data_IF_912259412606
#
_entry.id   IF_912259412606
#
_cell.length_a   1.000
_cell.length_b   1.000
_cell.length_c   1.000
_cell.angle_alpha   90.00
_cell.angle_beta   90.00
_cell.angle_gamma   90.00
#
_symmetry.space_group_name_H-M   'P 1'
#
loop_
_entity.id
_entity.type
_entity.pdbx_description
1 polymer ?
#
# COMPACT_ATOMS: atom_id res chain seq x y z
N UNK A 1 -16.34 0.37 -36.80
CA UNK A 1 -16.03 -0.95 -36.03
C UNK A 1 -15.68 -0.53 -34.58
N UNK A 2 -14.64 0.60 -34.45
CA UNK A 2 -13.87 0.62 -33.67
C UNK A 2 -14.26 1.05 -32.22
N UNK A 3 -15.62 2.32 -32.66
CA UNK A 3 -16.38 2.88 -31.60
C UNK A 3 -17.38 1.71 -30.45
N UNK A 4 -17.96 0.20 -31.36
CA UNK A 4 -18.46 -0.55 -30.21
C UNK A 4 -18.01 -1.01 -29.87
N UNK A 5 -16.87 -1.57 -30.03
CA UNK A 5 -16.25 -2.56 -29.22
C UNK A 5 -15.02 -1.61 -28.23
N UNK A 6 -15.02 -0.25 -28.14
CA UNK A 6 -14.26 0.63 -27.34
C UNK A 6 -15.66 0.81 -26.08
N UNK A 7 -16.69 0.81 -26.48
CA UNK A 7 -18.05 1.10 -25.85
C UNK A 7 -18.40 -0.41 -24.85
N UNK A 8 -18.25 -1.68 -25.62
CA UNK A 8 -18.34 -2.85 -24.85
C UNK A 8 -16.91 -2.97 -23.70
N UNK A 9 -15.84 -2.91 -24.10
CA UNK A 9 -14.80 -2.70 -22.96
C UNK A 9 -15.16 -1.74 -22.16
N UNK A 10 -15.43 -0.24 -22.28
CA UNK A 10 -15.80 0.44 -21.25
C UNK A 10 -17.15 -0.30 -20.34
N UNK A 11 -17.86 -0.67 -20.65
CA UNK A 11 -19.37 -1.23 -20.04
C UNK A 11 -18.61 -2.18 -19.45
N UNK A 12 -18.02 -3.13 -19.94
CA UNK A 12 -17.03 -4.71 -19.23
C UNK A 12 -16.08 -3.63 -18.40
N UNK A 13 -15.56 -2.68 -18.11
CA UNK A 13 -14.84 -2.23 -17.18
C UNK A 13 -15.37 -2.06 -16.24
N UNK A 14 -16.63 -1.07 -16.33
CA UNK A 14 -17.52 -0.66 -15.29
C UNK A 14 -17.90 -1.34 -14.22
N UNK A 15 -18.31 -2.98 -14.90
CA UNK A 15 -19.67 -4.28 -13.99
C UNK A 15 -18.39 -4.64 -14.07
N UNK A 16 -17.16 -4.45 -14.14
CA UNK A 16 -15.81 -5.16 -13.40
C UNK A 16 -16.02 -4.68 -12.28
N UNK A 17 -15.45 -3.25 -11.94
CA UNK A 17 -15.04 -2.61 -11.19
C UNK A 17 -16.37 -2.40 -10.35
N UNK A 18 -17.53 -2.61 -10.48
CA UNK A 18 -18.72 -2.79 -9.53
C UNK A 18 -18.52 -3.74 -8.30
N UNK A 19 -18.26 -5.15 -9.27
CA UNK A 19 -17.98 -6.04 -8.88
C UNK A 19 -16.60 -6.60 -7.71
N UNK A 20 -16.09 -6.21 -7.88
CA UNK A 20 -14.67 -5.67 -7.32
C UNK A 20 -14.92 -4.79 -6.10
N UNK A 21 -15.70 -3.93 -6.17
CA UNK A 21 -15.64 -2.63 -5.08
C UNK A 21 -16.71 -3.96 -4.27
N UNK A 22 -17.89 -4.36 -4.94
CA UNK A 22 -18.67 -4.94 -3.66
C UNK A 22 -17.68 -6.52 -3.10
N UNK A 23 -17.32 -7.14 -3.50
CA UNK A 23 -16.46 -8.07 -2.95
C UNK A 23 -15.40 -7.17 -1.96
N UNK A 24 -14.77 -6.32 -2.16
CA UNK A 24 -14.01 -5.41 -1.19
C UNK A 24 -14.57 -5.09 -0.39
N UNK A 25 -15.99 -3.97 0.03
CA UNK A 25 -16.88 -4.13 0.41
C UNK A 25 -17.15 -5.32 2.02
N UNK A 26 -17.78 -6.08 1.26
CA UNK A 26 -18.18 -7.38 1.68
C UNK A 26 -16.62 -7.67 3.04
N UNK A 27 -15.82 -8.03 2.28
CA UNK A 27 -14.56 -8.08 3.14
C UNK A 27 -13.92 -6.88 4.09
N UNK A 28 -14.20 -5.79 4.12
CA UNK A 28 -13.93 -4.75 4.89
C UNK A 28 -15.48 -4.72 5.81
N UNK A 29 -16.68 -5.14 6.05
CA UNK A 29 -17.56 -5.35 6.78
C UNK A 29 -17.32 -6.44 7.90
N UNK A 30 -16.85 -7.83 6.90
CA UNK A 30 -16.43 -8.98 7.82
C UNK A 30 -15.36 -8.77 8.86
N UNK A 31 -14.08 -7.91 8.04
CA UNK A 31 -12.86 -7.89 8.89
C UNK A 31 -13.43 -6.30 10.39
N UNK A 32 -13.66 -5.70 9.64
CA UNK A 32 -13.82 -4.00 10.12
C UNK A 32 -15.00 -3.61 11.00
N UNK A 33 -16.19 -4.61 10.43
CA UNK A 33 -17.69 -4.04 10.51
C UNK A 33 -17.77 -2.50 9.89
N UNK A 34 -17.03 -1.81 9.13
CA UNK A 34 -16.87 -0.60 8.24
C UNK A 34 -16.83 -0.80 6.97
N UNK A 35 -17.00 0.37 6.24
CA UNK A 35 -16.21 -0.16 4.72
C UNK A 35 -15.34 1.07 4.78
N UNK A 36 -14.20 0.54 3.74
CA UNK A 36 -13.11 1.29 3.51
C UNK A 36 -13.16 1.92 2.26
N UNK A 37 -14.09 2.03 1.01
CA UNK A 37 -13.63 1.66 0.14
C UNK A 37 -14.14 3.03 -0.56
N UNK A 38 -14.55 4.39 0.32
CA UNK A 38 -14.80 5.47 -0.12
C UNK A 38 -13.87 6.75 0.12
N UNK A 39 -13.03 6.90 -1.64
CA UNK A 39 -12.23 8.01 -1.08
C UNK A 39 -12.29 9.08 -0.42
N UNK A 40 -11.27 9.47 -0.16
CA UNK A 40 -10.52 10.89 0.84
C UNK A 40 -9.66 11.68 0.06
N UNK A 41 -9.77 13.30 -0.29
CA UNK A 41 -8.72 13.61 -0.53
C UNK A 41 -8.17 14.32 0.16
N UNK A 42 -7.03 14.72 -0.15
CA UNK A 42 -5.61 14.96 0.73
C UNK A 42 -5.73 16.91 0.79
N UNK A 43 -5.89 17.26 2.02
CA UNK A 43 -5.45 18.71 2.45
C UNK A 43 -4.26 18.90 1.96
N UNK A 44 -3.20 18.15 2.15
CA UNK A 44 -1.78 18.13 1.82
C UNK A 44 -1.36 17.76 0.40
N UNK A 45 -1.91 17.68 -0.46
CA UNK A 45 -1.02 17.83 -1.69
C UNK A 45 -0.52 18.25 -2.18
N UNK A 46 -0.81 19.51 -2.12
CA UNK A 46 0.02 20.67 -3.03
C UNK A 46 0.98 21.51 -1.68
N UNK A 47 0.92 21.09 -0.39
CA UNK A 47 2.27 21.37 0.64
C UNK A 47 2.90 20.06 0.90
N UNK A 48 2.41 19.33 0.76
CA UNK A 48 3.33 17.75 1.53
C UNK A 48 3.20 16.87 0.55
N UNK A 49 2.91 16.37 -0.87
CA UNK A 49 2.85 16.18 -1.72
C UNK A 49 1.96 14.64 -1.63
N UNK A 50 1.53 14.62 -0.19
CA UNK A 50 0.28 13.50 -0.46
C UNK A 50 -0.52 13.30 -0.43
N UNK A 51 -0.75 12.06 -1.50
CA UNK A 51 -2.07 12.05 -2.07
C UNK A 51 -3.04 11.78 -1.10
N UNK A 52 -4.57 11.69 -2.34
CA UNK A 52 -5.50 11.40 -1.40
C UNK A 52 -5.78 9.93 -0.94
N UNK A 53 -6.66 9.41 -0.07
CA UNK A 53 -6.51 8.12 0.26
C UNK A 53 -7.93 7.64 -0.64
N UNK A 54 -6.91 6.24 -1.03
CA UNK A 54 -7.87 5.14 -1.69
C UNK A 54 -7.56 3.74 -1.61
N UNK A 55 -7.90 2.80 -0.96
CA UNK A 55 -8.22 1.48 -0.49
C UNK A 55 -8.05 0.95 -1.80
N UNK A 56 -6.86 0.19 -1.80
CA UNK A 56 -6.42 -0.70 -2.80
C UNK A 56 -7.22 -1.92 -2.53
N UNK A 57 -7.42 -2.43 -4.11
CA UNK A 57 -8.52 -4.24 -3.65
C UNK A 57 -7.69 -5.23 -3.30
N UNK A 58 -8.57 -5.81 -2.30
CA UNK A 58 -7.71 -7.02 -1.67
C UNK A 58 -7.69 -7.92 -2.74
N UNK A 59 -8.00 -7.94 -3.70
CA UNK A 59 -7.23 -8.90 -5.20
C UNK A 59 -6.08 -8.35 -5.48
N UNK A 60 -5.73 -7.27 -5.68
CA UNK A 60 -4.82 -6.59 -6.01
C UNK A 60 -3.79 -7.01 -4.96
N UNK A 61 -4.17 -6.65 -3.48
CA UNK A 61 -3.05 -6.78 -1.77
C UNK A 61 -3.04 -8.77 -2.22
N UNK A 62 -3.54 -9.60 -2.93
CA UNK A 62 -3.43 -10.72 -2.53
C UNK A 62 -2.12 -11.06 -3.81
N UNK A 63 -1.73 -10.37 -5.04
CA UNK A 63 -0.95 -10.20 -5.66
C UNK A 63 0.19 -9.91 -5.59
N UNK A 64 0.03 -8.30 -4.30
CA UNK A 64 1.26 -7.83 -3.92
C UNK A 64 2.00 -8.74 -2.99
N UNK A 65 1.19 -9.32 -2.20
CA UNK A 65 2.15 -10.08 -1.23
C UNK A 65 1.81 -11.75 -1.57
N UNK A 66 1.14 -11.98 -2.90
CA UNK A 66 1.70 -13.69 -3.12
C UNK A 66 3.00 -13.85 -2.83
N UNK A 67 3.23 -14.93 -1.87
CA UNK A 67 4.44 -15.83 -1.89
C UNK A 67 5.50 -15.24 -1.10
N UNK A 68 4.58 -13.95 -0.12
CA UNK A 68 5.45 -13.62 1.05
C UNK A 68 5.14 -14.60 2.10
N UNK A 69 6.14 -14.48 2.80
CA UNK A 69 6.69 -15.81 3.82
C UNK A 69 6.64 -14.68 5.15
N UNK A 70 5.73 -14.56 5.83
CA UNK A 70 6.11 -13.64 6.82
C UNK A 70 6.26 -14.60 8.09
N UNK A 71 6.78 -14.16 9.37
CA UNK A 71 7.28 -14.48 10.61
C UNK A 71 6.50 -14.16 11.42
N UNK A 72 6.43 -14.41 12.82
CA UNK A 72 6.23 -13.74 14.12
C UNK A 72 7.44 -12.65 14.50
N UNK A 73 8.35 -12.80 14.16
CA UNK A 73 9.28 -11.62 14.35
C UNK A 73 9.24 -10.38 13.43
N UNK A 74 8.72 -10.39 12.35
CA UNK A 74 8.54 -9.12 11.52
C UNK A 74 7.67 -8.27 12.18
N UNK A 75 7.52 -7.00 11.97
CA UNK A 75 7.43 -5.70 12.63
C UNK A 75 7.05 -5.18 10.82
N UNK A 76 6.09 -4.59 10.53
CA UNK A 76 5.24 -4.13 9.23
C UNK A 76 4.41 -3.02 9.56
N UNK A 77 4.94 -2.33 8.46
CA UNK A 77 4.36 -0.69 8.44
C UNK A 77 4.11 -0.94 6.96
N UNK A 78 2.91 -0.04 6.88
CA UNK A 78 2.09 0.50 6.10
C UNK A 78 2.08 1.67 5.86
N UNK A 79 2.94 2.68 5.22
CA UNK A 79 3.28 3.82 4.84
C UNK A 79 2.03 4.78 4.25
N UNK A 80 1.04 5.71 4.73
CA UNK A 80 -0.13 6.30 4.30
C UNK A 80 -1.41 5.40 4.21
N UNK A 81 -1.30 4.74 5.28
CA UNK A 81 -2.44 3.57 5.00
C UNK A 81 -3.95 3.69 5.19
N UNK A 82 -4.01 4.58 5.08
CA UNK A 82 -5.37 5.21 4.84
C UNK A 82 -6.72 4.93 5.51
N UNK A 83 -7.48 4.48 5.31
CA UNK A 83 -8.38 3.99 6.20
C UNK A 83 -7.95 2.60 6.51
N UNK A 84 -6.74 1.54 6.25
CA UNK A 84 -6.09 0.77 6.86
C UNK A 84 -6.29 -0.85 5.91
N UNK A 85 -6.71 -0.49 4.88
CA UNK A 85 -7.47 -1.73 3.79
C UNK A 85 -6.23 -2.89 4.17
N UNK A 86 -4.61 -2.16 3.55
CA UNK A 86 -3.52 -3.28 3.94
C UNK A 86 -3.46 -3.83 5.64
N UNK A 87 -3.99 -3.16 5.97
CA UNK A 87 -3.91 -3.38 7.70
C UNK A 87 -4.96 -4.42 7.61
N UNK A 88 -6.03 -4.63 7.45
CA UNK A 88 -7.27 -5.31 7.29
C UNK A 88 -7.04 -6.58 6.29
N UNK A 89 -5.96 -6.85 4.97
CA UNK A 89 -5.59 -7.74 4.12
C UNK A 89 -5.18 -8.61 5.21
N UNK A 90 -3.80 -8.11 6.10
CA UNK A 90 -2.76 -8.64 7.20
C UNK A 90 -3.28 -9.98 7.89
N UNK A 91 -4.54 -8.95 8.49
CA UNK A 91 -5.17 -9.75 9.46
C UNK A 91 -5.86 -10.87 9.09
N UNK A 92 -6.83 -10.11 7.78
CA UNK A 92 -7.32 -11.57 6.52
C UNK A 92 -6.37 -12.90 6.44
N UNK A 93 -5.05 -12.77 6.15
CA UNK A 93 -4.23 -13.47 5.46
C UNK A 93 -3.21 -14.18 7.16
N UNK A 94 -4.07 -13.37 8.46
CA UNK A 94 -3.34 -14.23 9.43
C UNK A 94 -1.76 -14.23 9.80
N UNK A 95 -1.44 -12.55 9.38
CA UNK A 95 0.05 -12.01 9.97
C UNK A 95 0.39 -12.24 11.39
N UNK A 96 1.51 -13.04 11.40
CA UNK A 96 2.13 -13.85 12.75
C UNK A 96 2.39 -12.41 13.57
N UNK A 97 2.96 -11.44 12.76
CA UNK A 97 4.05 -10.52 13.78
C UNK A 97 2.99 -9.20 14.14
N UNK A 98 3.74 -7.79 14.48
CA UNK A 98 3.25 -6.62 14.57
C UNK A 98 2.25 -5.99 13.02
N UNK A 99 2.01 -5.16 13.07
CA UNK A 99 0.94 -4.49 12.02
C UNK A 99 1.11 -2.52 12.70
N UNK A 100 1.76 -2.20 11.76
CA UNK A 100 1.42 -0.56 11.70
C UNK A 100 0.85 -0.14 10.57
N UNK A 101 -0.10 0.85 10.75
CA UNK A 101 -0.25 2.12 9.51
C UNK A 101 0.13 3.34 10.06
N UNK A 102 0.35 4.20 9.13
CA UNK A 102 0.70 5.67 9.13
C UNK A 102 -0.10 6.57 8.41
N UNK A 103 -0.58 7.43 9.00
CA UNK A 103 -1.49 8.42 8.17
C UNK A 103 -1.23 9.49 8.36
N UNK A 104 -1.52 10.27 7.46
CA UNK A 104 -0.67 11.94 7.55
C UNK A 104 -2.59 12.88 7.88
N UNK A 105 -3.43 12.58 7.65
CA UNK A 105 -4.71 13.26 7.72
C UNK A 105 -5.90 12.47 9.12
N UNK A 106 -5.56 13.58 9.71
CA UNK A 106 -6.21 12.92 11.29
C UNK A 106 -7.18 12.06 11.03
N UNK A 107 -8.34 12.70 10.29
CA UNK A 107 -9.77 12.10 10.28
C UNK A 107 -9.69 10.84 9.77
N UNK A 108 -8.49 10.77 8.44
CA UNK A 108 -9.00 9.52 8.05
C UNK A 108 -8.08 8.57 9.09
N UNK A 109 -6.87 8.35 9.72
CA UNK A 109 -6.33 7.98 10.99
C UNK A 109 -7.13 7.41 11.89
N UNK A 110 -8.23 8.76 12.37
CA UNK A 110 -9.34 8.16 13.60
C UNK A 110 -10.24 6.85 13.04
N UNK A 111 -11.12 7.33 11.54
CA UNK A 111 -11.47 6.09 11.26
C UNK A 111 -10.19 5.37 11.09
N UNK A 112 -9.28 4.87 10.45
CA UNK A 112 -8.65 3.42 10.69
C UNK A 112 -8.63 3.16 12.34
N UNK A 113 -8.23 3.69 13.37
CA UNK A 113 -7.88 3.67 14.61
C UNK A 113 -9.41 2.91 15.18
N UNK A 114 -10.57 3.03 14.86
CA UNK A 114 -11.89 2.91 15.25
C UNK A 114 -12.01 1.20 15.22
N UNK A 115 -11.70 0.87 13.70
CA UNK A 115 -11.87 -0.35 13.69
C UNK A 115 -10.52 -1.23 13.98
N UNK A 116 -9.66 -0.64 13.77
CA UNK A 116 -8.17 -1.33 14.20
C UNK A 116 -8.14 -1.58 15.94
N UNK A 117 -8.25 -0.56 16.96
CA UNK A 117 -8.55 -0.75 17.79
C UNK A 117 -8.84 -2.24 18.54
N UNK A 118 -9.67 -2.84 18.01
CA UNK A 118 -10.13 -3.91 18.44
C UNK A 118 -9.22 -5.48 18.23
N UNK A 119 -7.60 -4.83 17.38
CA UNK A 119 -6.94 -5.83 17.34
C UNK A 119 -5.70 -5.57 17.99
N UNK A 120 -5.17 -6.22 18.67
CA UNK A 120 -3.53 -6.37 19.36
C UNK A 120 -2.46 -6.17 19.13
N UNK A 121 -2.53 -6.73 17.91
CA UNK A 121 -1.20 -6.72 17.47
C UNK A 121 -1.78 -5.75 15.81
N UNK A 122 -2.26 -4.10 15.77
CA UNK A 122 -2.52 -3.79 14.99
C UNK A 122 -2.07 -2.12 15.83
N UNK A 123 -1.04 -1.55 15.03
CA UNK A 123 -1.33 -0.53 15.60
C UNK A 123 -1.45 0.88 14.83
N UNK A 124 -2.23 2.36 14.92
CA UNK A 124 -2.29 3.14 13.78
C UNK A 124 -1.98 4.25 14.44
N UNK A 125 -1.04 5.29 13.58
CA UNK A 125 0.06 6.69 14.01
C UNK A 125 -1.42 7.17 13.32
N UNK A 126 -1.64 8.65 13.52
CA UNK A 126 -1.73 9.78 13.28
C UNK A 126 -0.63 10.67 13.33
N UNK A 127 -0.09 11.14 12.25
CA UNK A 127 1.09 11.58 11.71
C UNK A 127 1.90 11.65 10.21
N UNK A 128 3.41 12.53 10.57
CA UNK A 128 3.63 12.63 9.49
C UNK A 128 5.25 10.98 8.98
N UNK A 129 5.17 10.70 8.12
CA UNK A 129 5.94 9.57 7.85
C UNK A 129 7.59 9.88 7.60
N UNK A 130 8.05 11.00 7.86
CA UNK A 130 9.24 11.61 7.75
C UNK A 130 9.70 11.96 8.44
N UNK A 131 8.91 12.05 10.02
CA UNK A 131 8.98 11.72 11.55
C UNK A 131 9.26 10.44 11.97
N UNK A 132 8.60 9.22 11.52
CA UNK A 132 9.25 7.87 12.70
C UNK A 132 10.51 7.76 11.78
N UNK A 133 10.79 6.73 12.95
CA UNK A 133 12.05 5.96 12.91
C UNK A 133 11.29 4.60 11.93
N UNK A 134 12.06 4.10 11.19
CA UNK A 134 11.97 3.02 10.45
C UNK A 134 12.61 1.99 10.74
N UNK A 135 13.58 2.36 11.83
CA UNK A 135 14.50 1.24 12.62
C UNK A 135 13.74 -0.18 13.23
N UNK A 136 12.26 0.48 13.65
CA UNK A 136 11.20 -0.71 14.46
C UNK A 136 10.29 -1.41 13.09
N UNK A 137 10.60 -1.42 12.30
CA UNK A 137 10.20 -2.07 10.87
C UNK A 137 11.28 -2.60 10.48
N UNK A 138 11.21 -4.39 9.72
CA UNK A 138 11.41 -4.83 8.69
C UNK A 138 10.83 -5.41 7.39
N UNK A 139 9.47 -4.58 7.59
CA UNK A 139 9.02 -4.64 6.51
C UNK A 139 7.79 -3.37 6.02
N UNK A 140 8.44 -2.71 5.17
CA UNK A 140 7.49 -1.80 4.76
C UNK A 140 6.77 -1.77 3.28
N UNK A 141 5.26 -1.54 3.36
CA UNK A 141 4.45 -1.36 2.34
C UNK A 141 4.30 0.26 1.87
N UNK A 142 4.00 0.22 0.66
CA UNK A 142 3.43 1.48 -0.03
C UNK A 142 2.57 1.36 -1.04
N UNK A 143 1.21 1.85 -1.17
CA UNK A 143 0.28 1.93 -2.23
C UNK A 143 0.05 4.14 -2.52
N UNK A 144 1.36 3.84 -3.01
CA UNK A 144 1.56 5.74 -3.44
C UNK A 144 1.19 6.64 -2.64
N UNK A 145 1.15 6.78 -1.31
CA UNK A 145 0.97 7.81 -0.51
C UNK A 145 1.69 9.46 -1.37
N UNK A 146 2.71 9.39 -1.93
CA UNK A 146 3.70 10.36 -1.58
C UNK A 146 3.52 10.80 -3.65
N UNK A 147 3.66 11.81 -4.31
CA UNK A 147 4.25 12.27 -5.08
C UNK A 147 5.43 12.11 -5.42
N UNK A 148 5.72 11.53 -6.65
CA UNK A 148 7.66 11.43 -7.03
C UNK A 148 8.65 12.72 -5.93
N UNK A 149 8.72 13.92 -5.91
CA UNK A 149 9.74 14.42 -5.76
C UNK A 149 9.89 13.82 -3.93
N UNK A 150 8.27 13.95 -3.61
CA UNK A 150 8.39 13.48 -1.78
C UNK A 150 8.98 12.24 -1.95
N UNK A 151 8.26 11.14 -2.72
CA UNK A 151 8.68 9.76 -2.55
C UNK A 151 10.42 9.36 -2.98
N UNK A 152 11.17 10.06 -3.31
CA UNK A 152 12.29 10.33 -3.47
C UNK A 152 13.19 11.02 -2.39
N UNK A 153 12.32 11.78 -1.09
CA UNK A 153 12.81 12.17 -0.10
C UNK A 153 12.98 11.20 0.58
N UNK A 154 11.77 10.41 0.51
CA UNK A 154 11.36 9.45 1.96
C UNK A 154 12.60 8.48 1.07
N UNK A 155 12.98 7.93 0.19
CA UNK A 155 13.96 7.21 0.10
C UNK A 155 15.39 7.26 0.59
N UNK A 156 15.32 8.62 0.44
CA UNK A 156 16.67 9.11 1.06
C UNK A 156 16.89 9.00 2.56
N UNK A 157 15.83 9.62 3.18
CA UNK A 157 15.67 9.29 4.91
C UNK A 157 15.43 7.81 4.85
N UNK A 158 15.21 6.91 4.27
CA UNK A 158 15.40 5.63 4.29
C UNK A 158 16.98 5.10 4.26
N UNK A 159 17.68 5.71 3.32
CA UNK A 159 19.02 5.31 3.22
C UNK A 159 19.79 5.59 4.10
N UNK A 160 19.30 7.03 5.11
CA UNK A 160 20.55 7.76 6.01
C UNK A 160 19.81 7.38 7.15
N UNK A 161 18.69 6.78 7.80
CA UNK A 161 18.12 5.96 9.19
C UNK A 161 18.59 5.16 9.11
N UNK A 162 18.35 3.91 8.20
CA UNK A 162 18.19 2.27 8.42
C UNK A 162 19.69 2.44 8.74
N UNK A 163 19.53 1.28 9.85
CA UNK A 163 20.79 0.79 10.46
C UNK A 163 20.80 -1.19 9.87
N UNK A 164 19.35 -1.51 9.54
CA UNK A 164 19.58 -3.10 9.20
C UNK A 164 18.86 -3.42 7.75
N UNK A 165 18.90 -4.45 7.42
CA UNK A 165 18.04 -4.88 5.83
C UNK A 165 16.68 -4.67 6.22
N UNK A 166 15.77 -4.12 5.20
CA UNK A 166 14.34 -4.48 4.91
C UNK A 166 13.66 -5.01 3.78
N UNK A 167 12.64 -5.42 3.87
CA UNK A 167 11.91 -5.69 2.48
C UNK A 167 10.63 -4.30 2.29
N UNK A 168 10.79 -4.00 1.38
CA UNK A 168 9.87 -3.16 0.43
C UNK A 168 8.83 -3.47 -0.37
N UNK A 169 7.56 -3.41 -0.11
CA UNK A 169 6.92 -3.27 -1.21
C UNK A 169 6.03 -2.25 -1.81
N UNK A 170 6.18 -2.05 -2.82
CA UNK A 170 5.84 -0.95 -3.53
C UNK A 170 4.83 -1.24 -4.43
N UNK A 171 3.46 -0.78 -4.67
CA UNK A 171 2.43 -0.85 -5.34
C UNK A 171 1.86 0.77 -6.22
N UNK A 172 1.88 0.91 -7.57
CA UNK A 172 1.76 1.59 -8.07
C UNK A 172 3.00 2.47 -8.49
N UNK A 173 3.82 1.86 -8.62
CA UNK A 173 5.27 1.93 -8.56
C UNK A 173 6.18 2.63 -9.71
N UNK A 174 4.87 3.36 -10.98
CA UNK A 174 5.08 2.80 -12.21
C UNK A 174 5.68 4.43 -12.30
N UNK A 175 5.16 5.56 -11.21
CA UNK A 175 5.87 7.01 -11.41
C UNK A 175 7.15 7.46 -10.70
N UNK A 176 7.39 6.47 -9.86
CA UNK A 176 8.38 6.66 -8.54
C UNK A 176 9.50 5.34 -8.90
N UNK A 177 8.74 4.34 -8.49
CA UNK A 177 9.84 2.85 -8.65
C UNK A 177 10.93 2.93 -8.91
N UNK A 178 11.08 3.82 -10.63
CA UNK A 178 12.32 3.57 -11.33
C UNK A 178 13.52 4.76 -10.64
N UNK A 179 12.85 5.43 -9.51
CA UNK A 179 14.40 5.93 -8.53
C UNK A 179 14.85 5.27 -7.63
N UNK A 180 14.23 4.24 -7.16
CA UNK A 180 15.00 2.92 -6.51
C UNK A 180 16.41 2.06 -7.26
N UNK A 181 15.62 2.09 -8.63
CA UNK A 181 16.03 0.93 -9.08
C UNK A 181 17.93 0.92 -9.46
N UNK A 182 18.35 2.26 -9.77
CA UNK A 182 19.92 2.01 -9.96
C UNK A 182 20.48 2.73 -8.26
N UNK A 183 20.26 2.76 -7.10
CA UNK A 183 20.90 3.12 -5.24
C UNK A 183 21.07 2.22 -5.17
N UNK A 184 22.24 2.35 -4.81
CA UNK A 184 23.25 1.55 -3.60
C UNK A 184 22.72 0.76 -2.71
N UNK A 185 22.32 -0.22 -2.31
CA UNK A 185 21.63 -1.00 -1.50
C UNK A 185 20.24 -1.60 -1.69
N UNK A 186 19.55 -1.51 -2.56
CA UNK A 186 18.68 -1.47 -3.55
C UNK A 186 18.86 -2.67 -4.55
N UNK A 187 17.91 -3.95 -4.20
CA UNK A 187 17.84 -4.75 -5.06
C UNK A 187 16.40 -5.15 -4.87
N UNK A 188 15.85 -5.34 -6.28
CA UNK A 188 14.86 -5.18 -6.90
C UNK A 188 14.65 -7.03 -6.71
N UNK A 189 13.41 -7.78 -5.89
CA UNK A 189 13.21 -9.38 -6.05
C UNK A 189 12.12 -9.57 -7.04
N UNK A 190 11.39 -8.93 -7.48
CA UNK A 190 10.10 -9.06 -8.33
C UNK A 190 9.67 -7.52 -8.72
N UNK A 191 9.11 -8.09 -9.95
CA UNK A 191 8.08 -6.67 -10.40
C UNK A 191 7.05 -7.36 -11.17
N UNK A 192 5.48 -6.86 -11.32
CA UNK A 192 4.99 -7.35 -11.91
C UNK A 192 3.81 -6.47 -12.22
N UNK A 193 3.01 -6.27 -13.27
CA UNK A 193 1.99 -5.29 -13.40
C UNK A 193 0.33 -6.09 -13.37
N UNK A 194 0.15 -5.35 -12.31
CA UNK A 194 -1.51 -5.63 -12.16
C UNK A 194 -2.41 -4.62 -12.66
N UNK A 195 -3.32 -5.51 -13.59
CA UNK A 195 -4.38 -5.01 -14.05
C UNK A 195 -5.86 -6.02 -13.79
N UNK A 196 -5.75 -6.84 -14.02
CA UNK A 196 -6.75 -7.82 -14.29
C UNK A 196 -6.37 -9.63 -13.47
N UNK A 197 -7.74 -9.94 -12.21
CA UNK A 197 -7.29 -10.61 -12.30
C UNK A 197 -8.78 -11.96 -12.01
N UNK A 198 -8.84 -12.98 -12.55
CA UNK A 198 -10.18 -13.82 -12.49
C UNK A 198 -11.05 -13.34 -13.38
N UNK A 199 -10.63 -12.92 -14.54
CA UNK A 199 -11.43 -12.24 -15.46
C UNK A 199 -12.00 -10.57 -15.40
N UNK A 200 -11.65 -9.99 -14.30
CA UNK A 200 -12.34 -8.90 -13.53
C UNK A 200 -11.07 -7.59 -13.70
N UNK A 201 -11.46 -6.58 -14.10
CA UNK A 201 -10.50 -5.13 -13.57
C UNK A 201 -10.29 -4.83 -12.57
N UNK A 202 -8.81 -4.86 -11.99
CA UNK A 202 -8.82 -4.36 -10.63
C UNK A 202 -8.39 -2.49 -10.63
N UNK A 203 -8.35 -1.88 -12.00
CA UNK A 203 -8.10 -0.81 -11.73
C UNK A 203 -8.42 -0.66 -13.06
N UNK A 204 -8.59 0.97 -13.09
CA UNK A 204 -8.64 1.98 -14.46
C UNK A 204 -7.68 1.62 -15.49
N UNK A 205 -6.27 1.86 -14.76
CA UNK A 205 -5.35 1.66 -15.76
C UNK A 205 -4.34 0.10 -15.23
N UNK A 206 -3.22 -0.31 -16.11
CA UNK A 206 -2.53 -0.95 -15.40
C UNK A 206 -1.66 -0.18 -14.64
N UNK A 207 -1.23 -1.17 -13.14
CA UNK A 207 -0.32 -0.86 -12.39
C UNK A 207 0.38 -1.77 -11.77
N UNK A 208 1.89 -0.75 -11.56
CA UNK A 208 3.10 -1.36 -11.59
C UNK A 208 2.94 -1.93 -9.97
N UNK A 209 3.68 -2.95 -9.78
CA UNK A 209 4.17 -3.62 -8.33
C UNK A 209 5.29 -3.90 -8.00
N UNK A 210 6.34 -3.58 -7.23
CA UNK A 210 7.78 -4.09 -7.22
C UNK A 210 7.70 -4.35 -5.91
N UNK A 211 8.69 -5.47 -5.58
CA UNK A 211 9.16 -5.57 -4.11
C UNK A 211 10.87 -5.92 -4.19
N UNK A 212 11.16 -4.88 -3.38
CA UNK A 212 12.33 -4.85 -3.09
C UNK A 212 13.39 -4.90 -1.51
N UNK A 213 14.36 -4.90 -1.78
CA UNK A 213 15.09 -5.38 -0.52
C UNK A 213 15.93 -4.26 -0.50
N UNK A 214 16.52 -3.45 0.63
CA UNK A 214 17.23 -2.14 1.04
C UNK A 214 18.22 -3.39 2.05
N UNK A 215 19.93 -2.62 1.81
CA UNK A 215 20.69 -3.32 2.83
C UNK A 215 21.33 -1.75 3.07
N UNK A 216 21.76 -1.61 4.09
CA UNK A 216 22.25 -0.28 4.14
C UNK A 216 23.93 -1.03 4.22
N UNK A 217 24.73 0.24 4.11
CA UNK A 217 26.59 -0.05 3.97
C UNK A 217 27.22 -0.73 5.18
N UNK A 218 26.60 -0.52 6.32
CA UNK A 218 27.02 -1.04 7.36
C UNK A 218 27.08 -2.22 7.72
N UNK A 219 26.07 -3.39 6.61
CA UNK A 219 25.42 -4.52 6.80
C UNK A 219 25.87 -5.07 5.29
N UNK A 220 26.48 -4.68 4.75
CA UNK A 220 27.20 -5.05 3.38
C UNK A 220 28.27 -5.94 3.23
#
# INVERSE_FOLDING_TARGET
>A
MSNILDTIKKKYRALSNRFVIKYDRAQDMEICGCSLTEYVESPFRDTLGATGSSATSYWSLEEVFKGADFKETDSFIDVGCGKGRVLAFLLREKFPGKITGIELNDEVAEYCKKWADKYKNINVISGNAFEIDYNDYNILCMCRPFLPPQFKQFVEKLETELTHPIKFYYYVDQQSGGFIANRPGWKMLDRKILYKKNGYYLSIAPQGCSVWTYTPENCR
#
